data_IF_172976298405
#
_entry.id   IF_172976298405
#
_cell.length_a   1.000
_cell.length_b   1.000
_cell.length_c   1.000
_cell.angle_alpha   90.00
_cell.angle_beta   90.00
_cell.angle_gamma   90.00
#
_symmetry.space_group_name_H-M   'P 1'
#
loop_
_entity.id
_entity.type
_entity.pdbx_description
1 polymer ?
#
# COMPACT_ATOMS: atom_id res chain seq x y z
N UNK A 1 -5.84 -4.44 15.12
CA UNK A 1 -6.25 -3.00 14.36
C UNK A 1 -6.81 -1.92 14.75
N UNK A 2 -6.13 -0.47 15.22
CA UNK A 2 -6.80 0.32 15.82
C UNK A 2 -7.40 1.07 14.67
N UNK A 3 -8.36 1.55 14.58
CA UNK A 3 -8.73 2.49 13.68
C UNK A 3 -8.91 3.90 14.01
N UNK A 4 -7.80 4.88 13.68
CA UNK A 4 -7.50 5.82 13.75
C UNK A 4 -6.88 7.31 12.74
N UNK A 5 -6.28 8.28 13.05
CA UNK A 5 -5.78 9.10 12.31
C UNK A 5 -3.96 9.16 12.75
N UNK A 6 -3.87 8.57 11.41
CA UNK A 6 -1.84 8.36 11.22
C UNK A 6 -1.48 9.56 10.59
N UNK A 7 0.13 9.95 10.35
CA UNK A 7 1.01 10.20 9.55
C UNK A 7 2.36 9.57 9.75
N UNK A 8 3.17 9.56 8.62
CA UNK A 8 3.83 8.61 8.50
C UNK A 8 4.81 9.68 7.09
N UNK A 9 6.09 9.94 6.78
CA UNK A 9 6.54 10.19 5.85
C UNK A 9 6.80 9.13 5.13
N UNK A 10 6.87 9.03 3.39
CA UNK A 10 6.79 8.22 2.76
C UNK A 10 8.18 7.02 3.14
N UNK A 11 9.62 7.53 3.44
CA UNK A 11 10.24 6.39 3.79
C UNK A 11 9.92 6.06 5.55
N UNK A 12 9.38 6.60 6.18
CA UNK A 12 8.61 5.37 7.23
C UNK A 12 7.66 4.43 7.11
N UNK A 13 6.65 4.31 6.22
CA UNK A 13 5.90 3.63 5.48
C UNK A 13 6.21 2.28 5.46
N UNK A 14 7.57 2.25 4.36
CA UNK A 14 8.26 1.24 4.49
C UNK A 14 9.20 0.43 5.75
N UNK A 15 9.10 -0.75 5.29
CA UNK A 15 9.87 -1.49 6.15
C UNK A 15 11.33 -1.89 5.42
N UNK A 16 12.54 -1.21 5.93
CA UNK A 16 13.65 -2.26 5.50
C UNK A 16 14.43 -3.35 5.73
N UNK A 17 13.66 -3.70 5.29
CA UNK A 17 13.69 -5.59 4.83
C UNK A 17 15.43 -5.75 4.35
N UNK A 18 16.05 -6.81 4.65
CA UNK A 18 17.66 -7.05 4.41
C UNK A 18 17.29 -7.67 2.52
N UNK A 19 16.44 -7.99 2.25
CA UNK A 19 16.39 -8.50 0.61
C UNK A 19 14.70 -7.50 0.22
N UNK A 20 14.97 -6.44 -0.61
CA UNK A 20 14.10 -5.46 -0.60
C UNK A 20 12.39 -6.25 -1.33
N UNK A 21 11.21 -6.23 -1.06
CA UNK A 21 9.78 -6.92 -0.89
C UNK A 21 8.29 -6.09 -0.49
N UNK A 22 7.38 -7.15 -0.70
CA UNK A 22 6.41 -5.96 -0.53
C UNK A 22 6.13 -5.52 0.61
N UNK A 23 5.63 -4.11 1.03
CA UNK A 23 5.63 -3.77 2.71
C UNK A 23 5.03 -2.54 2.54
N UNK A 24 4.48 -1.57 3.57
CA UNK A 24 3.91 -0.62 4.07
C UNK A 24 2.04 -0.79 3.63
N UNK A 25 1.69 -1.35 2.97
CA UNK A 25 0.35 -1.63 2.89
C UNK A 25 -0.53 -1.27 4.55
N UNK A 26 -1.14 -0.84 4.15
CA UNK A 26 -2.34 0.08 4.96
C UNK A 26 -3.64 -0.08 5.43
N UNK A 27 -4.40 -1.19 5.52
CA UNK A 27 -5.77 -1.58 4.89
C UNK A 27 -6.59 -0.62 5.44
N UNK A 28 -7.99 -1.03 5.18
CA UNK A 28 -8.84 -0.06 5.52
C UNK A 28 -9.17 1.18 5.41
N UNK A 29 -8.58 1.56 4.40
CA UNK A 29 -8.51 3.33 3.96
C UNK A 29 -9.66 3.63 3.81
N UNK A 30 -10.10 4.96 4.68
CA UNK A 30 -11.08 5.89 4.67
C UNK A 30 -10.96 7.35 4.29
N UNK A 31 -9.73 7.73 4.35
CA UNK A 31 -9.13 9.15 4.01
C UNK A 31 -7.90 8.68 3.49
N UNK A 32 -7.13 9.24 2.73
CA UNK A 32 -5.72 10.05 2.28
C UNK A 32 -5.20 11.06 1.88
N UNK A 33 -4.51 11.75 3.05
CA UNK A 33 -3.80 13.27 2.35
C UNK A 33 -2.38 13.00 2.00
N UNK A 34 -2.05 13.53 1.03
CA UNK A 34 -0.63 13.36 0.68
C UNK A 34 -0.07 14.92 0.86
N UNK A 35 0.91 14.87 1.75
CA UNK A 35 1.44 15.99 1.46
C UNK A 35 2.79 16.79 0.88
N UNK A 36 3.30 17.38 0.24
CA UNK A 36 4.33 17.89 -0.34
C UNK A 36 4.95 19.20 -0.05
N UNK A 37 6.14 19.49 1.06
CA UNK A 37 6.98 20.95 1.45
C UNK A 37 5.89 21.47 2.51
N UNK A 38 4.84 20.67 3.03
CA UNK A 38 3.90 21.07 3.70
C UNK A 38 2.54 21.37 3.50
N UNK A 39 2.68 21.46 2.19
CA UNK A 39 1.25 21.81 1.06
C UNK A 39 0.54 20.26 0.82
N UNK A 40 -0.99 20.85 1.13
CA UNK A 40 -1.36 19.03 0.64
C UNK A 40 -1.43 19.07 -1.08
N UNK A 41 -1.17 18.32 -1.84
CA UNK A 41 -0.89 18.00 -3.33
C UNK A 41 -2.32 16.67 -3.81
N UNK A 42 -2.65 15.89 -2.40
CA UNK A 42 -3.65 14.99 -3.29
C UNK A 42 -4.77 14.47 -1.99
N UNK A 43 -5.99 15.11 -2.08
CA UNK A 43 -6.61 14.20 -0.90
C UNK A 43 -7.36 13.11 -1.96
N UNK A 44 -7.51 11.69 -1.31
CA UNK A 44 -8.74 10.89 -1.22
C UNK A 44 -9.18 10.03 -0.38
N UNK A 45 -10.82 10.04 -0.69
CA UNK A 45 -11.51 9.68 0.00
C UNK A 45 -12.25 8.19 -0.69
N UNK A 46 -11.99 7.47 0.57
CA UNK A 46 -12.24 5.72 -0.23
C UNK A 46 -13.80 5.13 0.69
N UNK A 47 -14.76 4.82 -0.06
CA UNK A 47 -16.06 4.79 0.21
C UNK A 47 -15.84 2.96 0.09
N UNK A 48 -16.57 2.44 0.91
CA UNK A 48 -16.70 1.18 1.13
C UNK A 48 -17.63 0.45 -0.23
N UNK A 49 -16.84 -0.59 -1.11
CA UNK A 49 -17.93 -1.49 -2.34
C UNK A 49 -19.29 -1.43 -1.51
N UNK A 50 -20.26 -2.27 -2.33
CA UNK A 50 -21.25 -2.72 -2.46
C UNK A 50 -21.17 -3.78 -0.79
N UNK A 51 -20.42 -4.84 -0.73
CA UNK A 51 -19.73 -5.61 0.34
C UNK A 51 -19.27 -5.05 1.74
N UNK A 52 -19.27 -3.69 1.57
CA UNK A 52 -19.02 -3.33 2.96
C UNK A 52 -16.87 -3.00 2.85
N UNK A 53 -16.60 -3.85 1.76
CA UNK A 53 -14.96 -3.69 2.10
C UNK A 53 -14.62 -2.50 1.75
N UNK A 54 -13.38 -1.99 2.58
CA UNK A 54 -12.95 -0.91 2.10
C UNK A 54 -11.24 -1.08 1.51
N UNK A 55 -10.88 -0.58 0.69
CA UNK A 55 -9.20 -0.81 -0.28
C UNK A 55 -8.59 -0.48 0.73
N UNK A 56 -7.04 -1.13 0.35
CA UNK A 56 -6.05 0.12 1.56
C UNK A 56 -4.80 0.52 0.37
N UNK A 57 -4.14 0.86 1.38
CA UNK A 57 -2.93 1.97 0.03
C UNK A 57 -1.52 1.33 0.97
N UNK A 58 -0.56 1.91 -0.58
CA UNK A 58 0.96 1.53 -0.15
C UNK A 58 2.02 2.55 -0.65
N UNK A 59 2.31 3.41 -0.64
CA UNK A 59 2.59 4.81 -0.75
C UNK A 59 4.50 4.50 -0.85
N UNK A 60 5.49 4.54 -2.07
CA UNK A 60 6.09 4.13 -1.88
C UNK A 60 7.65 4.83 -3.13
N UNK A 61 8.44 4.82 -2.76
CA UNK A 61 9.67 5.76 -4.22
C UNK A 61 9.97 4.80 -5.35
N UNK A 62 9.76 3.45 -5.19
CA UNK A 62 9.80 2.09 -6.11
C UNK A 62 9.05 1.49 -6.27
N UNK A 63 8.65 1.08 -7.31
CA UNK A 63 7.43 0.71 -8.16
C UNK A 63 7.71 -0.84 -7.63
N UNK A 64 6.91 -2.11 -7.96
CA UNK A 64 6.90 -2.98 -7.06
C UNK A 64 8.16 -4.48 -7.75
N UNK A 65 7.93 -3.75 -9.56
CA UNK A 65 9.39 -4.47 -10.01
C UNK A 65 10.56 -4.06 -10.24
N UNK A 66 10.76 -3.06 -9.42
CA UNK A 66 11.85 -2.72 -9.33
C UNK A 66 12.31 -2.72 -7.87
N UNK A 67 11.20 -3.21 -6.84
CA UNK A 67 11.49 -3.82 -5.80
C UNK A 67 12.21 -5.11 -5.79
N UNK A 68 10.84 -5.80 -6.64
CA UNK A 68 11.37 -7.25 -7.25
C UNK A 68 12.95 -7.44 -7.70
N UNK A 69 13.07 -6.66 -8.37
CA UNK A 69 14.12 -6.80 -9.17
C UNK A 69 16.12 -6.30 -8.15
N UNK A 70 15.28 -5.86 -7.43
CA UNK A 70 16.79 -5.68 -6.17
C UNK A 70 17.01 -6.83 -5.43
N UNK A 71 18.30 -7.15 -5.01
CA UNK A 71 18.76 -8.29 -4.47
C UNK A 71 19.26 -7.17 -2.49
N UNK A 72 19.11 -6.26 -2.59
CA UNK A 72 19.43 -5.38 -1.76
C UNK A 72 19.27 -3.94 -1.93
N UNK A 73 18.68 -3.25 -0.49
CA UNK A 73 18.01 -1.45 -0.72
C UNK A 73 19.31 -0.82 -1.65
N UNK A 74 20.24 -0.81 -1.12
CA UNK A 74 21.20 -0.06 -1.70
C UNK A 74 21.37 -0.13 -3.46
N UNK A 75 20.60 -1.10 -4.34
CA UNK A 75 20.50 -1.58 -5.60
C UNK A 75 19.66 -0.89 -5.88
N UNK A 76 18.21 -0.37 -5.15
CA UNK A 76 17.34 0.06 -5.91
C UNK A 76 17.93 1.38 -6.60
N UNK A 77 17.36 1.70 -7.57
CA UNK A 77 17.52 3.04 -9.06
C UNK A 77 17.30 4.39 -7.64
N UNK A 78 18.29 5.60 -8.40
CA UNK A 78 17.58 6.56 -7.41
C UNK A 78 15.96 6.75 -7.98
N UNK A 79 15.49 7.68 -6.69
CA UNK A 79 13.90 7.83 -7.10
C UNK A 79 13.43 9.39 -6.97
N UNK A 80 12.91 10.19 -8.10
CA UNK A 80 12.50 10.85 -7.84
C UNK A 80 11.05 11.72 -7.58
N UNK A 81 10.24 10.01 -7.97
CA UNK A 81 9.04 10.27 -7.87
C UNK A 81 8.49 9.38 -6.80
N UNK A 82 6.50 9.59 -6.34
CA UNK A 82 6.24 8.44 -5.67
C UNK A 82 5.21 7.59 -6.15
N UNK A 83 4.82 6.25 -5.91
CA UNK A 83 4.09 5.80 -6.36
C UNK A 83 3.01 5.39 -5.03
N UNK A 84 1.60 5.81 -5.27
CA UNK A 84 0.20 5.43 -4.66
C UNK A 84 -0.05 4.47 -5.44
N UNK A 85 0.03 3.13 -4.65
CA UNK A 85 -1.07 1.97 -4.82
C UNK A 85 -2.45 2.06 -4.06
N UNK A 86 -3.56 1.90 -4.68
CA UNK A 86 -4.49 1.80 -3.73
C UNK A 86 -4.78 0.57 -3.85
N UNK A 87 -4.97 -0.55 -3.23
CA UNK A 87 -5.58 -2.14 -3.39
C UNK A 87 -6.82 -2.20 -3.06
N UNK A 88 -7.35 -2.98 -3.97
CA UNK A 88 -8.84 -3.54 -3.56
C UNK A 88 -8.71 -4.46 -2.42
N UNK A 89 -7.66 -5.73 -2.63
CA UNK A 89 -7.43 -6.73 -2.04
C UNK A 89 -5.57 -6.45 -1.78
N UNK A 90 -5.05 -7.27 -0.67
CA UNK A 90 -4.00 -7.97 -1.37
C UNK A 90 -3.79 -9.92 -0.50
N UNK A 91 -2.94 -10.51 -1.18
CA UNK A 91 -2.91 -11.76 -0.70
C UNK A 91 -2.20 -11.31 0.54
N UNK A 92 -2.53 -12.59 1.79
CA UNK A 92 -2.09 -12.55 2.68
C UNK A 92 -0.51 -13.38 2.62
N UNK A 93 -0.03 -13.23 3.56
CA UNK A 93 1.61 -13.07 3.49
C UNK A 93 1.99 -15.20 3.86
N UNK A 94 1.23 -15.61 4.71
CA UNK A 94 1.63 -17.06 5.66
C UNK A 94 2.99 -16.92 6.10
N UNK A 95 3.28 -18.49 5.88
CA UNK A 95 4.63 -18.32 6.13
C UNK A 95 5.99 -19.52 5.55
N UNK A 96 5.09 -19.49 4.17
CA UNK A 96 6.14 -20.59 3.32
C UNK A 96 7.28 -20.40 2.54
N UNK A 97 7.94 -19.46 3.33
CA UNK A 97 9.51 -19.40 3.58
C UNK A 97 9.88 -20.77 3.78
N UNK A 98 9.35 -21.14 5.30
CA UNK A 98 9.61 -21.83 5.51
C UNK A 98 8.48 -22.70 6.58
N UNK A 99 7.47 -23.10 6.19
CA UNK A 99 6.06 -23.57 7.14
C UNK A 99 5.48 -23.73 6.03
N UNK A 100 3.63 -23.13 6.73
CA UNK A 100 3.11 -23.37 6.25
C UNK A 100 2.27 -22.07 4.93
N UNK A 101 1.54 -22.45 3.98
CA UNK A 101 0.97 -21.92 3.08
C UNK A 101 0.40 -20.68 3.84
N UNK A 102 -0.34 -19.91 2.82
CA UNK A 102 -1.20 -19.04 2.80
C UNK A 102 -2.59 -19.59 3.68
N UNK A 103 -3.33 -19.28 4.73
CA UNK A 103 -4.51 -20.02 5.32
C UNK A 103 -5.70 -19.59 3.78
N UNK A 104 -6.49 -20.67 3.52
CA UNK A 104 -7.59 -20.51 2.70
C UNK A 104 -8.09 -18.95 2.77
N UNK A 105 -8.40 -18.87 3.97
CA UNK A 105 -9.42 -17.78 4.09
C UNK A 105 -8.44 -16.01 4.34
N UNK A 106 -7.30 -16.26 4.04
CA UNK A 106 -7.00 -15.45 3.53
C UNK A 106 -6.13 -15.41 2.45
N UNK A 107 -6.06 -16.30 1.40
CA UNK A 107 -5.77 -16.09 -0.14
C UNK A 107 -6.35 -15.76 -0.93
N UNK A 108 -6.13 -14.71 -1.58
CA UNK A 108 -6.45 -14.22 -2.16
C UNK A 108 -6.66 -14.53 -3.59
N UNK A 109 -7.96 -15.14 -4.15
CA UNK A 109 -8.12 -15.53 -5.71
C UNK A 109 -8.85 -14.45 -6.67
N UNK A 110 -9.02 -15.44 -7.81
CA UNK A 110 -9.06 -14.22 -8.68
C UNK A 110 -10.47 -13.63 -8.33
N UNK A 111 -10.99 -12.37 -8.73
CA UNK A 111 -12.31 -11.56 -7.84
C UNK A 111 -12.70 -10.29 -8.81
N UNK A 112 -14.12 -10.43 -8.94
CA UNK A 112 -14.60 -9.03 -9.11
C UNK A 112 -14.42 -7.83 -8.22
N UNK A 113 -14.01 -6.82 -8.54
CA UNK A 113 -13.65 -5.44 -7.19
C UNK A 113 -14.11 -4.32 -8.03
N UNK A 114 -14.65 -3.37 -7.09
CA UNK A 114 -14.79 -2.24 -7.50
C UNK A 114 -13.98 -1.28 -6.98
N UNK A 115 -13.41 -0.22 -6.88
CA UNK A 115 -12.75 0.57 -5.92
C UNK A 115 -13.82 2.11 -6.05
N UNK A 116 -13.80 2.73 -5.55
CA UNK A 116 -15.15 3.94 -4.65
C UNK A 116 -14.46 5.32 -4.81
N UNK A 117 -13.74 5.64 -5.18
CA UNK A 117 -13.22 7.13 -5.01
C UNK A 117 -13.18 8.30 -5.04
N UNK A 118 -13.18 9.60 -4.01
CA UNK A 118 -13.65 10.43 -4.53
C UNK A 118 -12.15 10.97 -4.60
N UNK A 119 -11.86 11.75 -5.36
CA UNK A 119 -10.40 12.23 -5.27
C UNK A 119 -9.99 13.97 -6.10
N UNK A 120 -9.29 14.61 -4.73
CA UNK A 120 -9.52 16.24 -5.33
C UNK A 120 -8.18 16.66 -5.08
N UNK A 121 -7.58 17.68 -5.66
CA UNK A 121 -6.73 18.74 -5.33
C UNK A 121 -6.99 19.53 -4.55
N UNK A 122 -6.44 19.82 -3.39
CA UNK A 122 -6.49 21.41 -2.23
C UNK A 122 -6.13 22.21 -3.31
N UNK A 123 -7.37 22.89 -3.35
CA UNK A 123 -7.12 24.47 -3.39
C UNK A 123 -6.37 25.45 -3.10
#
# INVERSE_FOLDING_TARGET
MYTGRFSSSVRDLAVDYARPQETGHRSELRELSLTSGGTEVLRVVALPDTRGRRPGFVLSRHTPQEIAGAGHPYELPASDTTHLHIDAAQHGLGSRACGPDVRPDFALRPESRTLRLRISDPR
#
